data_IF_587428743352
#
_entry.id   IF_587428743352
#
_cell.length_a   1.000
_cell.length_b   1.000
_cell.length_c   1.000
_cell.angle_alpha   90.00
_cell.angle_beta   90.00
_cell.angle_gamma   90.00
#
_symmetry.space_group_name_H-M   'P 1'
#
loop_
_entity.id
_entity.type
_entity.pdbx_description
1 polymer ?
#
# COMPACT_ATOMS: atom_id res chain seq x y z
N UNK A 1 35.79 -8.37 13.62
CA UNK A 1 34.90 -6.84 13.69
C UNK A 1 33.92 -6.63 12.37
N UNK A 2 33.07 -7.27 12.03
CA UNK A 2 31.86 -6.86 10.92
C UNK A 2 31.42 -5.48 10.87
N UNK A 3 31.97 -4.77 10.93
CA UNK A 3 31.59 -3.15 10.70
C UNK A 3 29.88 -3.18 10.24
N UNK A 4 29.18 -3.36 11.30
CA UNK A 4 27.68 -2.59 10.46
C UNK A 4 27.76 -1.12 9.66
N UNK A 5 27.65 -2.09 8.08
CA UNK A 5 27.49 -1.17 6.85
C UNK A 5 26.01 -0.22 7.70
N UNK A 6 26.36 1.24 8.16
CA UNK A 6 25.44 1.97 8.02
C UNK A 6 24.42 2.27 7.13
N UNK A 7 22.89 1.66 7.35
CA UNK A 7 22.14 1.56 6.26
C UNK A 7 22.06 2.84 5.23
N UNK A 8 22.88 2.36 4.17
CA UNK A 8 22.43 3.36 2.68
C UNK A 8 21.40 4.15 3.19
N UNK A 9 21.61 5.44 3.19
CA UNK A 9 20.37 6.76 3.02
C UNK A 9 19.07 6.21 2.24
N UNK A 10 18.01 5.56 2.67
CA UNK A 10 16.95 4.70 2.16
C UNK A 10 16.42 6.13 0.34
N UNK A 11 16.56 7.08 0.77
CA UNK A 11 16.23 8.36 -0.45
C UNK A 11 17.72 8.05 -1.47
N UNK A 12 18.42 7.97 -1.22
CA UNK A 12 19.84 7.62 -2.04
C UNK A 12 20.00 6.57 -2.56
N UNK A 13 19.35 5.46 -2.00
CA UNK A 13 18.92 3.99 -2.46
C UNK A 13 18.12 4.26 -3.53
N UNK A 14 16.95 4.91 -3.72
CA UNK A 14 15.84 4.91 -4.33
C UNK A 14 16.50 5.94 -5.86
N UNK A 15 17.09 6.97 -5.11
CA UNK A 15 17.61 7.45 -6.31
C UNK A 15 18.77 7.06 -7.33
N UNK A 16 19.76 6.13 -6.97
CA UNK A 16 20.23 5.33 -7.69
C UNK A 16 19.63 4.26 -8.47
N UNK A 17 18.77 3.03 -7.90
CA UNK A 17 17.54 2.60 -8.43
C UNK A 17 16.66 3.31 -9.69
N UNK A 18 16.61 4.33 -9.43
CA UNK A 18 15.70 5.39 -10.90
C UNK A 18 16.80 5.62 -11.84
N UNK A 19 17.79 6.57 -11.21
CA UNK A 19 19.44 6.74 -12.28
C UNK A 19 19.33 5.03 -13.15
N UNK A 20 19.92 4.22 -12.39
CA UNK A 20 19.86 2.59 -13.13
C UNK A 20 18.73 2.07 -13.87
N UNK A 21 17.53 2.30 -13.40
CA UNK A 21 16.40 2.30 -14.58
C UNK A 21 15.90 3.20 -15.59
N UNK A 22 16.79 4.66 -15.38
CA UNK A 22 16.78 5.26 -16.77
C UNK A 22 17.58 4.94 -17.68
N UNK A 23 19.23 4.98 -16.71
CA UNK A 23 20.54 4.12 -17.80
C UNK A 23 19.96 2.87 -18.83
N UNK A 24 18.90 2.08 -18.23
CA UNK A 24 18.60 0.82 -18.62
C UNK A 24 17.66 0.89 -19.72
N UNK A 25 16.49 2.12 -19.20
CA UNK A 25 15.92 2.83 -20.48
C UNK A 25 16.70 2.60 -21.49
N UNK A 26 17.44 3.70 -21.47
CA UNK A 26 18.38 4.10 -22.61
C UNK A 26 18.97 3.00 -23.46
N UNK A 27 19.40 2.40 -22.65
CA UNK A 27 20.51 0.65 -23.26
C UNK A 27 19.29 -0.17 -24.32
N UNK A 28 17.84 -0.31 -24.01
CA UNK A 28 16.94 -0.79 -24.37
C UNK A 28 16.60 -0.06 -25.89
N UNK A 29 16.42 1.12 -25.32
CA UNK A 29 16.16 1.96 -26.73
C UNK A 29 16.87 1.64 -28.07
N UNK A 30 18.49 1.96 -27.73
CA UNK A 30 19.20 1.63 -28.36
C UNK A 30 19.23 0.41 -29.16
N UNK A 31 19.15 -0.64 -28.12
CA UNK A 31 19.26 -2.51 -28.54
C UNK A 31 18.22 -3.02 -28.97
N UNK A 32 16.60 -1.91 -29.09
CA UNK A 32 15.40 -2.05 -29.54
C UNK A 32 14.88 -3.56 -28.47
N UNK A 33 14.85 -3.42 -27.41
CA UNK A 33 14.21 -4.63 -26.48
C UNK A 33 12.96 -3.99 -26.24
N UNK A 34 12.07 -4.13 -26.77
CA UNK A 34 10.71 -3.07 -26.53
C UNK A 34 10.38 -3.97 -24.94
N UNK A 35 10.53 -4.63 -24.81
CA UNK A 35 9.48 -5.62 -23.61
C UNK A 35 10.19 -5.49 -22.52
N UNK A 36 11.49 -5.43 -22.51
CA UNK A 36 12.44 -5.19 -21.40
C UNK A 36 12.24 -3.79 -21.07
N UNK A 37 12.17 -3.01 -21.95
CA UNK A 37 12.02 -1.32 -21.70
C UNK A 37 10.63 -1.21 -20.80
N UNK A 38 9.65 -1.91 -21.76
CA UNK A 38 8.29 -1.53 -20.73
C UNK A 38 8.56 -2.34 -19.13
N UNK A 39 8.87 -3.36 -18.77
CA UNK A 39 8.99 -3.82 -17.74
C UNK A 39 9.86 -2.79 -16.67
N UNK A 40 11.20 -1.96 -17.31
CA UNK A 40 11.92 -1.30 -16.89
C UNK A 40 10.71 -0.13 -16.31
N UNK A 41 10.28 0.48 -17.28
CA UNK A 41 9.75 1.77 -17.05
C UNK A 41 8.15 1.63 -16.31
N UNK A 42 7.92 0.12 -16.38
CA UNK A 42 7.04 0.26 -14.90
C UNK A 42 7.03 0.08 -13.44
N UNK A 43 8.81 -0.40 -13.10
CA UNK A 43 9.51 -0.43 -12.02
C UNK A 43 9.97 0.96 -11.55
N UNK A 44 10.35 1.85 -13.06
CA UNK A 44 10.69 3.47 -12.51
C UNK A 44 9.24 4.04 -12.01
N UNK A 45 8.08 3.44 -12.37
CA UNK A 45 7.04 4.13 -12.47
C UNK A 45 6.53 3.95 -10.93
N UNK A 46 6.86 2.94 -10.27
CA UNK A 46 6.70 2.45 -9.28
C UNK A 46 7.91 3.23 -7.73
N UNK A 47 9.21 3.25 -9.06
CA UNK A 47 10.29 4.13 -7.90
C UNK A 47 9.52 5.30 -7.24
N UNK A 48 9.03 6.25 -8.57
CA UNK A 48 8.69 7.64 -8.89
C UNK A 48 7.70 7.46 -7.61
N UNK A 49 6.69 6.88 -7.44
CA UNK A 49 6.10 6.96 -6.57
C UNK A 49 6.38 6.76 -5.05
N UNK A 50 7.55 6.00 -4.81
CA UNK A 50 7.81 5.70 -3.57
C UNK A 50 8.60 7.23 -3.45
N UNK A 51 9.21 7.96 -4.05
CA UNK A 51 9.78 9.13 -4.07
C UNK A 51 9.02 10.49 -4.22
N UNK A 52 7.36 10.38 -3.72
CA UNK A 52 6.25 10.99 -4.37
C UNK A 52 6.37 11.93 -5.31
N UNK A 53 7.69 11.41 -6.48
CA UNK A 53 7.12 12.18 -7.74
C UNK A 53 5.87 11.55 -8.98
N UNK A 54 4.67 12.27 -8.06
CA UNK A 54 3.09 11.47 -8.72
C UNK A 54 2.94 12.12 -9.98
N UNK A 55 3.20 12.83 -10.24
CA UNK A 55 3.05 13.31 -11.66
C UNK A 55 3.97 12.97 -12.92
N UNK A 56 4.86 13.00 -12.89
CA UNK A 56 6.02 11.69 -13.66
C UNK A 56 5.08 10.53 -13.78
N UNK A 57 5.37 9.85 -12.83
CA UNK A 57 4.92 8.49 -12.65
C UNK A 57 4.01 8.33 -13.14
N UNK A 58 2.85 9.19 -13.80
CA UNK A 58 1.24 9.18 -14.13
C UNK A 58 1.76 9.18 -15.33
N UNK A 59 2.48 10.62 -15.84
CA UNK A 59 2.82 10.53 -17.30
C UNK A 59 2.84 9.34 -17.74
N UNK A 60 4.44 8.52 -17.06
CA UNK A 60 4.70 7.72 -17.56
C UNK A 60 3.88 6.22 -17.47
N UNK A 61 3.29 6.20 -16.87
CA UNK A 61 2.13 5.00 -17.05
C UNK A 61 1.20 4.99 -18.06
N UNK A 62 0.52 6.42 -18.63
CA UNK A 62 -0.55 6.69 -19.06
C UNK A 62 0.64 5.98 -20.83
N UNK A 63 1.66 6.49 -21.16
CA UNK A 63 2.50 6.02 -22.34
C UNK A 63 2.38 4.56 -22.27
N UNK A 64 2.88 3.97 -20.94
CA UNK A 64 2.66 2.61 -20.97
C UNK A 64 1.58 2.03 -21.38
N UNK A 65 0.43 2.24 -20.66
CA UNK A 65 -0.63 1.94 -20.78
C UNK A 65 -0.88 1.65 -22.06
N UNK A 66 -1.09 2.78 -22.87
CA UNK A 66 -1.73 2.92 -24.60
C UNK A 66 -0.46 1.81 -25.49
N UNK A 67 0.33 1.33 -24.99
CA UNK A 67 1.45 0.63 -25.66
C UNK A 67 1.19 -0.79 -25.05
N UNK A 68 0.52 -1.32 -23.96
CA UNK A 68 0.59 -2.32 -23.37
C UNK A 68 -1.00 -3.02 -23.56
N UNK A 69 -2.07 -2.34 -23.87
CA UNK A 69 -3.14 -2.68 -24.43
C UNK A 69 -3.55 -3.07 -25.47
N UNK A 70 -1.82 -3.12 -26.61
CA UNK A 70 -1.94 -3.84 -27.71
C UNK A 70 -1.02 -4.84 -27.59
N UNK A 71 -0.65 -5.42 -26.11
CA UNK A 71 -0.04 -6.43 -25.67
C UNK A 71 -0.52 -7.46 -24.96
N UNK A 72 -0.74 -8.78 -25.04
CA UNK A 72 -1.66 -9.73 -24.28
C UNK A 72 -0.50 -9.90 -23.43
N UNK A 73 0.15 -9.36 -22.75
CA UNK A 73 0.93 -9.59 -21.82
C UNK A 73 0.00 -8.95 -20.59
N UNK A 74 -0.75 -9.95 -19.83
CA UNK A 74 -1.60 -9.57 -18.87
C UNK A 74 -0.96 -9.03 -17.53
N UNK A 75 0.07 -9.83 -17.17
CA UNK A 75 0.54 -9.78 -15.47
C UNK A 75 1.37 -8.40 -15.63
N UNK A 76 1.91 -8.32 -16.74
CA UNK A 76 2.22 -6.60 -16.67
C UNK A 76 0.89 -5.80 -16.60
N UNK A 77 -0.41 -5.72 -17.29
CA UNK A 77 -1.04 -5.27 -17.08
C UNK A 77 -1.86 -4.84 -15.78
N UNK A 78 -1.73 -5.65 -15.29
CA UNK A 78 -2.17 -6.06 -13.58
C UNK A 78 -1.52 -5.62 -13.23
N UNK A 79 -0.25 -5.03 -13.10
CA UNK A 79 0.61 -4.54 -12.24
C UNK A 79 0.76 -3.19 -12.36
N UNK A 80 1.02 -2.75 -13.87
CA UNK A 80 0.41 -1.00 -14.60
C UNK A 80 -1.10 -0.51 -13.74
N UNK A 81 -1.97 -1.34 -13.86
CA UNK A 81 -3.33 -0.58 -13.33
C UNK A 81 -3.16 -0.66 -12.14
N UNK A 82 -2.36 -1.26 -10.90
CA UNK A 82 -2.36 -1.14 -9.35
C UNK A 82 -1.47 -0.16 -9.01
N UNK A 83 -0.28 -0.13 -10.31
CA UNK A 83 0.86 1.31 -9.49
C UNK A 83 -0.42 2.53 -9.90
N UNK A 84 -1.17 2.22 -11.19
CA UNK A 84 -1.88 4.05 -11.60
C UNK A 84 -2.96 4.06 -10.71
N UNK A 85 -3.89 3.21 -10.19
CA UNK A 85 -4.88 3.02 -8.98
C UNK A 85 -4.11 3.91 -7.84
N UNK A 86 -2.94 3.55 -7.60
CA UNK A 86 -2.09 3.76 -6.05
C UNK A 86 -1.72 5.25 -6.74
N UNK A 87 -1.08 5.90 -7.45
CA UNK A 87 -1.15 7.37 -8.09
C UNK A 87 -2.07 8.17 -8.13
N UNK A 88 -3.40 7.68 -8.44
CA UNK A 88 -4.43 7.94 -8.51
C UNK A 88 -5.20 8.75 -7.43
N UNK A 89 -5.02 7.41 -6.29
CA UNK A 89 -5.53 7.25 -4.80
C UNK A 89 -4.40 8.73 -4.48
N UNK A 90 -3.08 8.69 -4.53
CA UNK A 90 -2.17 9.86 -3.92
C UNK A 90 -2.65 11.52 -4.47
N UNK A 91 -3.39 11.41 -5.23
CA UNK A 91 -3.40 12.78 -5.80
C UNK A 91 -4.78 13.00 -5.71
N UNK A 92 -5.46 11.78 -4.63
CA UNK A 92 -6.91 12.48 -4.33
C UNK A 92 -7.62 12.34 -5.39
N UNK A 93 -7.57 11.70 -6.00
CA UNK A 93 -8.98 11.41 -7.36
C UNK A 93 -9.44 9.39 -7.17
N UNK A 94 -9.87 9.74 -6.37
CA UNK A 94 -11.16 8.30 -6.14
C UNK A 94 -11.80 7.60 -7.53
N UNK A 95 -12.30 8.22 -7.87
CA UNK A 95 -13.11 7.64 -8.83
C UNK A 95 -11.93 7.03 -9.75
N UNK A 96 -11.03 7.76 -10.11
CA UNK A 96 -10.08 7.38 -11.06
C UNK A 96 -9.28 6.01 -10.68
N UNK A 97 -9.14 6.35 -9.41
CA UNK A 97 -8.63 5.21 -8.78
C UNK A 97 -8.92 4.04 -8.28
N UNK A 98 -10.66 3.83 -8.48
CA UNK A 98 -11.44 2.82 -8.55
C UNK A 98 -11.32 2.21 -10.03
N UNK A 99 -11.49 2.75 -10.69
CA UNK A 99 -11.62 2.72 -12.26
C UNK A 99 -10.51 2.07 -12.58
N UNK A 100 -9.14 1.98 -12.21
CA UNK A 100 -7.92 1.06 -12.42
C UNK A 100 -8.17 0.38 -11.25
N UNK A 101 -8.26 -0.01 -10.43
CA UNK A 101 -8.20 -1.09 -9.57
C UNK A 101 -9.35 -1.86 -10.14
N UNK A 102 -10.59 -1.94 -10.40
CA UNK A 102 -11.22 -2.18 -11.28
C UNK A 102 -11.39 -3.35 -12.34
N UNK A 103 -10.43 -2.32 -13.14
CA UNK A 103 -9.21 -2.85 -14.72
C UNK A 103 -8.74 -4.22 -13.98
N UNK A 104 -7.76 -3.37 -13.06
CA UNK A 104 -6.80 -4.52 -12.32
C UNK A 104 -7.55 -5.75 -11.85
N UNK A 105 -8.39 -6.02 -11.17
CA UNK A 105 -9.14 -7.24 -10.69
C UNK A 105 -9.95 -7.95 -11.77
N UNK A 106 -10.68 -6.99 -12.71
CA UNK A 106 -11.25 -8.28 -13.81
C UNK A 106 -9.97 -9.02 -14.49
N UNK A 107 -8.93 -8.05 -14.82
CA UNK A 107 -7.83 -8.80 -15.32
C UNK A 107 -7.24 -9.97 -14.40
N UNK A 108 -6.96 -9.94 -13.07
CA UNK A 108 -6.47 -10.72 -12.48
C UNK A 108 -7.40 -12.17 -12.23
N UNK A 109 -8.36 -11.97 -12.65
CA UNK A 109 -9.69 -13.33 -12.05
C UNK A 109 -9.24 -13.55 -13.41
N UNK A 110 -8.94 -13.57 -14.18
CA UNK A 110 -8.46 -13.85 -15.76
C UNK A 110 -7.34 -14.59 -16.00
N UNK A 111 -6.15 -14.49 -15.00
CA UNK A 111 -4.96 -15.20 -15.22
C UNK A 111 -4.98 -15.86 -14.02
N UNK A 112 -3.66 -16.25 -13.49
CA UNK A 112 -2.83 -16.92 -12.31
C UNK A 112 -1.97 -15.95 -11.83
N UNK A 113 -2.57 -15.05 -10.54
CA UNK A 113 -1.67 -13.65 -10.15
C UNK A 113 -1.00 -14.17 -9.03
N UNK A 114 0.84 -13.75 -9.17
CA UNK A 114 1.29 -14.12 -7.58
C UNK A 114 0.79 -14.05 -6.84
N UNK A 115 0.75 -14.08 -5.84
CA UNK A 115 0.10 -14.40 -4.09
C UNK A 115 0.17 -12.93 -3.74
N UNK A 116 1.46 -12.42 -3.54
CA UNK A 116 1.87 -10.87 -3.33
C UNK A 116 1.41 -9.98 -4.38
N UNK A 117 1.07 -9.88 -5.60
CA UNK A 117 0.12 -8.89 -6.51
C UNK A 117 -1.35 -9.45 -6.09
N UNK A 118 -1.78 -10.59 -5.89
CA UNK A 118 -3.02 -10.41 -5.17
C UNK A 118 -3.76 -9.88 -4.09
N UNK A 119 -2.35 -10.11 -2.94
CA UNK A 119 -2.42 -8.94 -1.70
C UNK A 119 -2.63 -7.74 -1.54
N UNK A 120 -1.55 -7.00 -2.90
CA UNK A 120 -1.40 -6.00 -2.89
C UNK A 120 -2.66 -5.19 -3.45
N UNK A 121 -3.65 -5.91 -4.45
CA UNK A 121 -4.83 -5.74 -4.98
C UNK A 121 -5.97 -5.31 -4.13
N UNK A 122 -5.86 -6.82 -3.21
CA UNK A 122 -7.26 -6.43 -2.28
C UNK A 122 -6.53 -5.59 -0.84
N UNK A 123 -5.29 -5.14 -0.51
CA UNK A 123 -5.30 -3.83 0.32
C UNK A 123 -5.68 -2.54 -0.38
N UNK A 124 -5.32 -2.71 -1.81
CA UNK A 124 -5.91 -0.95 -1.90
C UNK A 124 -7.19 -1.09 -2.67
N UNK A 125 -7.57 -2.58 -2.43
CA UNK A 125 -9.28 -2.52 -2.34
C UNK A 125 -10.06 -1.82 -1.30
N UNK A 126 -9.40 -2.45 0.15
CA UNK A 126 -9.38 -2.31 1.69
C UNK A 126 -9.26 -0.47 1.76
N UNK A 127 -8.33 -0.20 0.96
CA UNK A 127 -7.99 1.33 1.19
C UNK A 127 -9.18 2.62 0.35
N UNK A 128 -9.27 1.82 -0.51
CA UNK A 128 -10.89 2.51 -1.55
C UNK A 128 -11.97 2.20 -0.97
N UNK A 129 -12.20 1.42 -0.32
CA UNK A 129 -13.52 1.23 0.59
C UNK A 129 -13.65 1.70 2.03
N UNK A 130 -12.25 2.26 2.44
CA UNK A 130 -12.02 2.91 3.93
C UNK A 130 -12.45 3.79 3.65
N UNK A 131 -12.14 4.90 2.10
CA UNK A 131 -12.36 6.09 1.40
C UNK A 131 -13.69 6.42 1.89
N UNK A 132 -14.56 5.43 1.43
CA UNK A 132 -15.86 5.46 1.15
C UNK A 132 -16.45 5.06 2.25
N UNK A 133 -15.76 5.37 3.84
CA UNK A 133 -16.85 4.75 5.04
C UNK A 133 -17.41 3.68 5.04
N UNK A 134 -16.94 2.65 4.03
CA UNK A 134 -17.07 1.01 3.97
C UNK A 134 -16.17 0.20 4.48
N UNK A 135 -15.93 0.40 6.15
CA UNK A 135 -15.07 0.36 7.24
C UNK A 135 -15.16 -1.25 7.21
N UNK A 136 -16.69 -1.50 7.05
CA UNK A 136 -17.02 -3.55 6.95
C UNK A 136 -16.16 -4.56 6.13
N UNK A 137 -16.40 -3.63 4.56
CA UNK A 137 -16.09 -4.15 3.24
C UNK A 137 -14.33 -4.20 3.67
N UNK A 138 -13.90 -3.22 3.84
CA UNK A 138 -12.23 -2.61 4.01
C UNK A 138 -11.62 -3.90 4.34
N UNK A 139 -12.38 -4.13 6.14
CA UNK A 139 -12.14 -5.30 7.06
C UNK A 139 -11.61 -6.56 6.58
N UNK A 140 -12.58 -6.47 5.45
CA UNK A 140 -12.09 -8.23 5.21
C UNK A 140 -11.62 -7.84 3.74
N UNK A 141 -11.24 -7.24 2.86
CA UNK A 141 -10.25 -6.95 1.95
C UNK A 141 -8.62 -7.20 2.62
N UNK A 142 -8.43 -6.25 3.44
CA UNK A 142 -7.29 -6.21 4.57
C UNK A 142 -6.97 -7.30 5.34
N UNK A 143 -7.61 -8.01 6.01
CA UNK A 143 -7.58 -9.55 6.33
C UNK A 143 -6.84 -10.49 5.17
N UNK A 144 -8.02 -10.32 4.14
CA UNK A 144 -7.35 -11.83 3.00
C UNK A 144 -5.63 -10.81 2.68
N UNK A 145 -5.60 -9.99 2.40
CA UNK A 145 -4.02 -9.19 2.28
C UNK A 145 -3.34 -9.56 2.93
N UNK A 146 -3.55 -9.15 4.70
CA UNK A 146 -2.33 -10.04 5.91
C UNK A 146 -2.44 -11.38 5.86
N UNK A 147 -3.33 -12.40 5.58
CA UNK A 147 -3.51 -13.66 5.44
C UNK A 147 -2.28 -14.00 4.57
N UNK A 148 -2.00 -13.27 3.37
CA UNK A 148 -1.24 -13.38 2.00
C UNK A 148 0.16 -13.36 2.66
N UNK A 149 -0.19 -11.89 3.05
CA UNK A 149 1.25 -11.07 3.13
C UNK A 149 2.07 -11.66 4.92
N UNK A 150 1.75 -12.25 5.65
CA UNK A 150 1.75 -12.27 6.91
C UNK A 150 3.15 -13.61 7.02
N UNK A 151 3.02 -14.53 6.16
CA UNK A 151 4.25 -15.26 5.54
C UNK A 151 5.10 -14.80 4.53
N UNK A 152 4.89 -13.94 3.54
CA UNK A 152 5.97 -13.44 2.38
C UNK A 152 6.26 -12.13 2.99
N UNK A 153 6.54 -11.38 3.68
CA UNK A 153 6.71 -9.85 4.11
C UNK A 153 6.45 -9.49 5.35
N UNK A 154 7.12 -9.91 6.39
CA UNK A 154 6.60 -8.69 7.56
C UNK A 154 6.20 -7.09 7.68
N UNK A 155 7.12 -6.69 7.09
CA UNK A 155 6.89 -5.40 6.68
C UNK A 155 5.16 -4.89 6.02
N UNK A 156 5.04 -5.63 5.02
CA UNK A 156 3.77 -5.36 4.44
C UNK A 156 2.69 -6.06 4.82
N UNK A 157 3.03 -6.93 5.69
CA UNK A 157 1.67 -7.68 7.07
C UNK A 157 1.67 -6.99 8.09
N UNK A 158 2.20 -5.52 8.58
CA UNK A 158 2.36 -5.43 9.60
C UNK A 158 1.37 -4.02 8.98
N UNK A 159 2.13 -3.67 8.06
CA UNK A 159 1.17 -2.40 7.42
C UNK A 159 -0.32 -3.06 7.02
N UNK A 160 -0.94 -4.34 6.58
CA UNK A 160 -2.29 -4.54 6.32
C UNK A 160 -2.64 -4.50 7.80
N UNK A 161 -2.08 -5.34 8.97
CA UNK A 161 -2.28 -5.60 10.18
C UNK A 161 -2.98 -4.25 10.97
N UNK A 162 -1.91 -3.23 10.76
CA UNK A 162 -2.23 -1.67 11.14
C UNK A 162 -3.75 -1.43 10.04
N UNK A 163 -3.54 -1.63 9.00
CA UNK A 163 -5.10 -1.18 8.33
C UNK A 163 -6.33 -2.22 8.85
N UNK A 164 -6.12 -3.40 8.90
CA UNK A 164 -7.26 -4.27 9.46
C UNK A 164 -7.85 -3.77 10.85
N UNK A 165 -7.37 -3.30 12.17
CA UNK A 165 -7.32 -2.70 13.46
C UNK A 165 -7.73 -1.73 13.34
N UNK A 166 -7.36 -0.27 12.46
CA UNK A 166 -7.76 0.85 11.64
C UNK A 166 -9.30 1.08 11.48
N UNK A 167 -9.68 -0.13 10.39
CA UNK A 167 -10.85 -0.37 9.82
C UNK A 167 -11.64 -0.95 10.90
N UNK A 168 -11.32 -1.93 11.59
CA UNK A 168 -12.03 -2.72 12.82
C UNK A 168 -12.89 -1.69 14.04
N UNK A 169 -11.60 -0.40 14.52
CA UNK A 169 -11.79 0.54 15.69
C UNK A 169 -13.25 1.68 14.47
N UNK A 170 -12.80 1.77 13.42
CA UNK A 170 -13.58 2.58 12.46
C UNK A 170 -15.00 2.34 12.41
N UNK A 171 -15.04 0.86 12.40
CA UNK A 171 -16.45 -0.02 12.31
C UNK A 171 -17.17 -0.01 13.88
N UNK A 172 -16.64 0.60 14.80
CA UNK A 172 -17.00 0.63 16.11
C UNK A 172 -16.45 -0.88 16.59
N UNK A 173 -15.82 -1.56 16.44
CA UNK A 173 -15.42 -2.60 16.92
C UNK A 173 -13.96 -2.56 17.73
N UNK A 174 -14.02 -1.71 18.78
CA UNK A 174 -12.65 -1.44 19.41
C UNK A 174 -12.67 -2.22 20.54
N UNK A 175 -13.74 -3.04 20.64
CA UNK A 175 -13.55 -4.45 21.92
C UNK A 175 -12.92 -5.90 21.52
N UNK A 176 -12.93 -5.56 19.88
CA UNK A 176 -12.32 -6.54 19.44
C UNK A 176 -10.96 -6.75 18.75
N UNK A 177 -10.62 -5.33 19.37
CA UNK A 177 -8.72 -5.45 18.89
C UNK A 177 -7.63 -6.49 19.67
N UNK A 178 -8.00 -6.04 21.08
CA UNK A 178 -7.39 -6.76 21.85
C UNK A 178 -7.53 -8.89 21.65
N UNK A 179 -8.80 -9.10 21.15
CA UNK A 179 -9.04 -10.39 20.81
C UNK A 179 -7.96 -10.86 19.51
N UNK A 180 -8.33 -9.78 18.57
CA UNK A 180 -7.83 -10.27 17.15
C UNK A 180 -5.97 -9.55 17.07
N UNK A 181 -5.17 -8.66 18.00
CA UNK A 181 -4.13 -8.71 18.27
C UNK A 181 -3.26 -10.05 19.03
N UNK A 182 -4.18 -10.99 20.31
CA UNK A 182 -3.56 -11.69 20.89
C UNK A 182 -3.69 -13.02 19.74
N UNK A 183 -4.42 -13.13 18.59
CA UNK A 183 -4.61 -14.17 17.84
C UNK A 183 -3.06 -14.76 16.99
N UNK A 184 -2.99 -16.43 17.28
CA UNK A 184 -1.69 -16.88 16.55
C UNK A 184 -1.06 -15.91 15.77
N UNK A 185 -1.20 -15.18 14.52
CA UNK A 185 -1.12 -15.39 13.39
C UNK A 185 -0.21 -13.72 13.74
N UNK A 186 -0.90 -12.58 14.36
CA UNK A 186 -0.60 -11.01 14.87
C UNK A 186 0.60 -11.39 15.77
N UNK A 187 0.93 -12.51 16.61
CA UNK A 187 1.50 -12.63 17.87
C UNK A 187 2.99 -12.21 17.19
N UNK A 188 3.26 -12.47 16.00
CA UNK A 188 4.55 -12.75 15.36
C UNK A 188 4.85 -10.97 15.09
N UNK A 189 3.89 -9.72 15.27
CA UNK A 189 3.66 -8.66 14.84
C UNK A 189 3.96 -7.96 15.72
N UNK A 190 3.94 -8.51 17.49
CA UNK A 190 4.17 -7.80 18.07
C UNK A 190 5.14 -6.44 18.72
N UNK A 191 4.34 -4.95 19.05
CA UNK A 191 5.60 -4.62 18.77
C UNK A 191 4.78 -2.68 19.66
N UNK A 192 5.77 -1.69 19.54
CA UNK A 192 5.12 -0.73 19.64
C UNK A 192 3.91 -0.10 18.75
N UNK A 193 4.30 -0.60 17.12
CA UNK A 193 2.88 -0.23 16.14
C UNK A 193 1.73 -0.71 16.93
N UNK A 194 1.50 -2.38 17.44
CA UNK A 194 -0.07 -2.30 18.13
C UNK A 194 -0.08 -2.15 19.04
N UNK A 195 0.54 -1.83 20.09
CA UNK A 195 0.34 -0.86 21.55
C UNK A 195 -0.21 0.65 20.87
N UNK A 196 0.41 1.10 20.27
CA UNK A 196 -0.40 2.04 19.48
C UNK A 196 -1.67 2.01 18.97
N UNK A 197 -2.10 0.85 18.59
CA UNK A 197 -3.26 0.57 18.11
C UNK A 197 -4.58 0.29 19.41
N UNK A 198 -3.59 -0.59 20.39
CA UNK A 198 -4.70 -0.69 21.55
C UNK A 198 -4.86 0.59 22.30
N UNK A 199 -4.13 1.73 22.23
CA UNK A 199 -4.08 2.74 23.15
C UNK A 199 -5.28 3.72 22.15
N UNK A 200 -4.90 3.80 21.12
CA UNK A 200 -6.47 4.10 20.30
C UNK A 200 -7.58 3.73 20.29
N UNK A 201 -7.94 2.58 20.17
CA UNK A 201 -8.95 1.24 20.39
C UNK A 201 -9.73 1.55 22.12
N UNK A 202 -8.98 1.80 23.17
CA UNK A 202 -9.26 2.31 24.15
C UNK A 202 -9.70 3.35 24.41
N UNK A 203 -9.24 4.59 24.18
CA UNK A 203 -9.36 6.04 23.71
C UNK A 203 -10.87 5.58 23.08
N UNK A 204 -11.26 5.09 21.77
CA UNK A 204 -12.20 5.25 20.75
C UNK A 204 -13.26 4.73 21.68
N UNK A 205 -13.04 4.00 23.02
CA UNK A 205 -14.26 2.86 23.43
C UNK A 205 -14.58 3.82 24.78
N UNK A 206 -13.45 4.85 25.17
CA UNK A 206 -14.05 5.46 26.51
C UNK A 206 -15.13 6.82 25.77
N UNK A 207 -14.59 6.61 24.60
CA UNK A 207 -14.98 8.24 23.73
C UNK A 207 -14.13 9.69 23.90
N UNK A 208 -12.88 9.20 24.63
CA UNK A 208 -11.91 10.34 25.40
C UNK A 208 -11.28 11.35 23.89
N UNK A 209 -11.43 12.48 23.45
CA UNK A 209 -10.66 12.97 22.73
C UNK A 209 -8.69 13.21 23.46
N UNK A 210 -9.25 13.38 24.88
CA UNK A 210 -7.76 14.00 25.18
C UNK A 210 -7.05 12.47 25.03
N UNK A 211 -7.36 11.48 25.43
CA UNK A 211 -6.57 9.90 25.85
C UNK A 211 -6.02 10.02 23.81
N UNK A 212 -7.03 10.04 22.99
CA UNK A 212 -6.96 9.90 21.21
C UNK A 212 -5.79 10.76 21.21
N UNK A 213 -5.40 12.09 21.39
CA UNK A 213 -4.30 13.28 21.11
C UNK A 213 -3.22 12.57 21.92
N UNK A 214 -3.41 12.32 23.01
CA UNK A 214 -1.82 11.85 23.58
C UNK A 214 -1.61 10.76 22.94
N UNK A 215 -2.42 9.54 22.33
CA UNK A 215 -1.71 8.48 21.94
C UNK A 215 -1.30 8.79 20.48
N UNK A 216 -2.13 9.47 19.99
CA UNK A 216 -1.28 10.32 18.57
C UNK A 216 -0.37 11.36 18.75
N UNK A 217 0.35 11.77 19.98
CA UNK A 217 0.96 12.90 20.12
C UNK A 217 2.79 11.44 19.96
N UNK A 218 2.02 10.68 21.49
CA UNK A 218 3.27 9.82 21.39
C UNK A 218 3.80 8.76 20.46
N UNK A 219 2.78 8.69 19.01
CA UNK A 219 3.09 7.61 18.22
C UNK A 219 3.11 8.65 17.15
N UNK A 220 3.13 9.92 16.71
CA UNK A 220 3.17 10.16 15.51
C UNK A 220 4.05 9.77 14.44
N UNK A 221 5.42 8.95 14.75
CA UNK A 221 6.48 9.18 13.29
C UNK A 221 5.91 7.73 12.89
N UNK A 222 4.63 6.91 13.40
CA UNK A 222 4.38 5.31 13.39
C UNK A 222 2.80 4.93 12.92
N UNK A 223 1.92 6.29 13.37
CA UNK A 223 0.98 5.90 13.46
C UNK A 223 0.47 6.63 12.14
N UNK A 224 1.16 7.53 12.03
CA UNK A 224 1.35 8.17 10.35
C UNK A 224 2.28 7.62 9.40
N UNK A 225 2.51 6.73 9.35
CA UNK A 225 3.25 6.21 8.52
C UNK A 225 2.91 5.78 7.04
N UNK A 226 2.60 7.04 6.57
CA UNK A 226 2.71 6.96 4.71
C UNK A 226 1.53 6.23 3.91
N UNK A 227 0.46 6.73 4.26
CA UNK A 227 -0.49 7.05 3.43
C UNK A 227 -1.94 6.97 3.43
N UNK A 228 -2.77 8.10 2.80
CA UNK A 228 -3.98 8.71 2.75
C UNK A 228 -5.30 7.84 3.59
N UNK A 229 -4.85 6.94 4.16
CA UNK A 229 -5.67 6.23 5.34
C UNK A 229 -6.28 6.89 6.68
N UNK A 230 -5.11 7.87 7.25
CA UNK A 230 -4.81 8.69 8.12
C UNK A 230 -5.61 9.76 8.26
N UNK A 231 -5.99 10.22 7.02
CA UNK A 231 -6.93 11.53 6.58
C UNK A 231 -8.34 11.09 6.87
N UNK A 232 -9.15 10.14 6.29
CA UNK A 232 -10.01 9.34 6.42
C UNK A 232 -10.31 8.82 7.90
N UNK A 233 -9.63 7.92 7.97
CA UNK A 233 -9.97 7.75 9.69
C UNK A 233 -9.22 8.24 10.83
N UNK A 234 -8.99 9.62 10.51
CA UNK A 234 -8.93 10.14 11.66
C UNK A 234 -10.43 11.22 11.79
N UNK A 235 -10.75 10.52 10.90
CA UNK A 235 -12.00 11.25 11.18
C UNK A 235 -13.37 10.50 11.66
N UNK A 236 -12.53 9.73 12.94
CA UNK A 236 -13.44 8.69 13.56
C UNK A 236 -14.57 9.54 14.60
N UNK A 237 -15.71 10.09 14.21
CA UNK A 237 -16.60 10.71 15.42
C UNK A 237 -16.75 9.68 16.84
N UNK A 238 -15.90 10.70 17.48
CA UNK A 238 -15.84 10.25 18.85
C UNK A 238 -17.36 10.96 19.22
#
# INVERSE_FOLDING_TARGET
MVAKVKGVDADKALQLQADLCLDSIEWCKQEKHTFLRQRVEARLASIYFQQEKFQPALDLITELLHEIKKLDDKQLLVEIHLVESKLHHALRNVPKAKAALTAARSISNTIYVVPRTQAQIDQMSGILHAEERDYKTAYSYFFEAFEALATLDEVEGLKCLKYMLLAKIASGGASEVNLIINSKQAMKFIGIDLEAMQEVAKAHEQRSLEQFEAATKKYAPRTYARWLVASSMLNLTF
#
